data_IF_885315113329
#
_entry.id   IF_885315113329
#
_cell.length_a   1.000
_cell.length_b   1.000
_cell.length_c   1.000
_cell.angle_alpha   90.00
_cell.angle_beta   90.00
_cell.angle_gamma   90.00
#
_symmetry.space_group_name_H-M   'P 1'
#
loop_
_entity.id
_entity.type
_entity.pdbx_description
1 polymer ?
#
# COMPACT_ATOMS: atom_id res chain seq x y z
N UNK A 1 -1.26 0.46 -31.68
CA UNK A 1 -2.74 0.75 -31.56
C UNK A 1 -2.68 1.92 -31.20
N UNK A 2 -3.05 2.87 -31.98
CA UNK A 2 -3.17 4.64 -31.98
C UNK A 2 -4.17 4.38 -30.38
N UNK A 3 -3.63 5.67 -29.78
CA UNK A 3 -4.26 5.85 -28.71
C UNK A 3 -5.02 7.46 -29.10
N UNK A 4 -6.51 7.52 -28.92
CA UNK A 4 -7.41 8.56 -29.39
C UNK A 4 -8.33 8.97 -28.07
N UNK A 5 -8.99 9.93 -27.95
CA UNK A 5 -10.11 10.04 -26.89
C UNK A 5 -11.59 9.20 -27.36
N UNK A 6 -11.72 8.70 -28.65
CA UNK A 6 -12.79 7.41 -28.94
C UNK A 6 -12.52 6.23 -28.34
N UNK A 7 -10.86 5.83 -27.87
CA UNK A 7 -10.14 4.91 -27.43
C UNK A 7 -10.44 5.14 -26.10
N UNK A 8 -10.65 5.70 -25.39
CA UNK A 8 -10.06 6.24 -23.88
C UNK A 8 -11.78 6.34 -23.31
N UNK A 9 -12.92 6.76 -24.27
CA UNK A 9 -13.95 6.88 -24.04
C UNK A 9 -15.02 5.45 -23.42
N UNK A 10 -14.56 4.58 -24.93
CA UNK A 10 -14.66 3.53 -25.38
C UNK A 10 -13.97 2.65 -23.82
N UNK A 11 -13.04 2.93 -23.50
CA UNK A 11 -12.36 2.03 -22.42
C UNK A 11 -12.74 2.84 -21.06
N UNK A 12 -13.40 3.61 -20.63
CA UNK A 12 -13.84 4.17 -19.80
C UNK A 12 -15.50 4.70 -19.11
N UNK A 13 -16.16 3.93 -20.52
CA UNK A 13 -17.40 4.61 -20.07
C UNK A 13 -17.51 6.08 -20.44
N UNK A 14 -16.71 6.77 -20.73
CA UNK A 14 -16.76 8.53 -20.80
C UNK A 14 -17.69 8.50 -22.40
N UNK A 15 -17.89 10.29 -22.11
CA UNK A 15 -18.00 10.87 -23.24
C UNK A 15 -17.33 11.74 -23.83
N UNK A 16 -17.30 12.49 -25.18
CA UNK A 16 -16.23 12.79 -25.94
C UNK A 16 -17.07 14.36 -26.22
N UNK A 17 -16.26 15.54 -25.76
CA UNK A 17 -16.21 16.68 -26.14
C UNK A 17 -15.38 17.16 -26.81
N UNK A 18 -15.27 17.68 -27.75
CA UNK A 18 -14.15 18.60 -29.07
C UNK A 18 -13.72 17.06 -29.77
N UNK A 19 -12.41 17.08 -30.21
CA UNK A 19 -12.13 15.74 -31.74
C UNK A 19 -11.99 15.13 -31.34
N UNK A 20 -12.66 13.74 -31.79
CA UNK A 20 -12.57 12.30 -31.33
C UNK A 20 -11.56 11.26 -31.67
N UNK A 21 -10.37 12.16 -33.01
CA UNK A 21 -9.30 11.74 -33.74
C UNK A 21 -7.88 12.17 -33.28
N UNK A 22 -7.95 12.77 -31.96
CA UNK A 22 -6.71 13.18 -31.52
C UNK A 22 -5.59 12.33 -31.20
N UNK A 23 -4.68 12.33 -32.11
CA UNK A 23 -3.63 11.71 -31.61
C UNK A 23 -3.23 11.60 -30.56
N UNK A 24 -2.90 10.53 -29.31
CA UNK A 24 -2.47 10.95 -27.91
C UNK A 24 -0.76 10.23 -28.11
N UNK A 25 0.45 10.56 -27.90
CA UNK A 25 1.15 10.11 -27.50
C UNK A 25 2.25 9.99 -26.10
N UNK A 26 1.66 10.11 -25.53
CA UNK A 26 2.26 10.08 -23.83
C UNK A 26 1.12 10.77 -23.26
N UNK A 27 1.47 10.49 -21.88
CA UNK A 27 0.58 10.81 -20.32
C UNK A 27 1.52 12.11 -19.62
N UNK A 28 1.30 12.97 -19.59
CA UNK A 28 1.62 13.89 -18.71
C UNK A 28 1.01 14.61 -17.47
N UNK A 29 1.68 15.56 -16.50
CA UNK A 29 1.02 16.37 -15.69
C UNK A 29 0.38 17.42 -16.58
N UNK A 30 -0.82 18.17 -15.54
CA UNK A 30 -1.70 19.55 -16.19
C UNK A 30 -1.01 20.10 -16.70
N UNK A 31 0.48 20.78 -15.46
CA UNK A 31 1.14 21.46 -15.89
C UNK A 31 2.28 21.90 -16.72
N UNK A 32 2.69 20.75 -17.55
CA UNK A 32 3.90 20.24 -18.00
C UNK A 32 3.42 19.49 -19.77
N UNK A 33 2.02 19.16 -19.72
CA UNK A 33 1.41 18.37 -20.70
C UNK A 33 1.41 19.40 -22.01
N UNK A 34 2.01 18.56 -23.07
CA UNK A 34 2.36 19.53 -24.48
C UNK A 34 1.21 18.81 -25.38
N UNK A 35 1.27 19.36 -26.33
CA UNK A 35 0.59 18.64 -27.95
C UNK A 35 0.65 17.67 -27.80
N UNK A 36 0.04 16.35 -28.22
CA UNK A 36 -0.09 15.34 -28.56
C UNK A 36 -0.20 14.43 -26.63
N UNK A 37 -0.67 15.18 -25.86
CA UNK A 37 -0.31 14.16 -24.54
C UNK A 37 -1.80 14.41 -24.17
N UNK A 38 -1.90 13.43 -23.45
CA UNK A 38 -3.12 13.61 -22.42
C UNK A 38 -3.33 14.22 -20.64
N UNK A 39 -3.74 14.48 -19.89
CA UNK A 39 -3.53 14.94 -18.88
C UNK A 39 -4.91 14.84 -17.94
N UNK A 40 -5.20 14.83 -16.90
CA UNK A 40 -6.31 14.62 -16.20
C UNK A 40 -6.83 15.82 -15.18
N UNK A 41 -7.77 15.65 -14.54
CA UNK A 41 -8.49 16.75 -13.23
C UNK A 41 -9.47 16.02 -12.86
N UNK A 42 -9.22 15.25 -11.60
CA UNK A 42 -9.46 14.78 -10.58
C UNK A 42 -10.11 15.97 -9.51
N UNK A 43 -9.01 16.51 -9.30
CA UNK A 43 -9.10 17.69 -7.96
C UNK A 43 -9.34 19.16 -8.43
N UNK A 44 -10.56 19.48 -7.74
CA UNK A 44 -10.77 20.95 -8.29
C UNK A 44 -9.44 21.93 -8.43
N UNK A 45 -8.56 21.63 -6.82
CA UNK A 45 -7.44 22.68 -7.09
C UNK A 45 -6.57 22.47 -8.15
N UNK A 46 -6.83 21.79 -9.38
CA UNK A 46 -6.02 21.86 -10.41
C UNK A 46 -7.06 22.50 -11.39
N UNK A 47 -8.34 22.64 -11.59
CA UNK A 47 -9.16 23.30 -12.47
C UNK A 47 -8.61 24.57 -13.10
N UNK A 48 -8.39 25.27 -12.47
CA UNK A 48 -7.17 26.57 -13.15
C UNK A 48 -6.14 26.20 -13.83
N UNK A 49 -5.79 25.49 -14.10
CA UNK A 49 -4.73 24.90 -14.99
C UNK A 49 -5.19 24.50 -16.34
N UNK A 50 -6.64 24.06 -16.34
CA UNK A 50 -7.05 23.87 -18.16
C UNK A 50 -7.29 25.13 -18.71
N UNK A 51 -6.92 26.31 -18.70
CA UNK A 51 -6.69 27.84 -18.92
C UNK A 51 -5.24 27.56 -19.63
N UNK A 52 -4.50 27.27 -19.22
CA UNK A 52 -2.95 27.18 -19.41
C UNK A 52 -2.04 25.92 -20.32
N UNK A 53 -2.98 25.08 -19.87
CA UNK A 53 -2.44 23.35 -20.23
C UNK A 53 -2.34 23.36 -21.91
N UNK A 54 -1.01 22.93 -22.05
CA UNK A 54 -1.01 22.76 -23.55
C UNK A 54 -1.47 21.21 -23.95
N UNK A 55 -1.88 20.58 -23.17
CA UNK A 55 -2.51 19.18 -23.28
C UNK A 55 -3.66 19.13 -24.52
N UNK A 56 -3.55 18.17 -25.50
CA UNK A 56 -4.37 18.00 -26.48
C UNK A 56 -5.70 17.27 -25.85
N UNK A 57 -5.61 16.57 -24.98
CA UNK A 57 -6.94 15.59 -24.28
C UNK A 57 -6.60 16.36 -23.07
N UNK A 58 -8.17 16.03 -22.21
CA UNK A 58 -8.20 16.34 -20.28
C UNK A 58 -8.97 15.19 -19.89
N UNK A 59 -9.19 14.29 -19.39
CA UNK A 59 -9.95 13.40 -18.86
C UNK A 59 -10.57 13.95 -17.38
N UNK A 60 -11.65 14.09 -17.47
CA UNK A 60 -12.27 15.43 -16.25
C UNK A 60 -13.92 14.48 -15.96
N UNK A 61 -14.45 14.82 -15.18
CA UNK A 61 -15.22 14.68 -14.06
C UNK A 61 -16.40 14.64 -15.26
N UNK A 62 -17.51 14.32 -15.06
CA UNK A 62 -18.70 14.80 -15.77
C UNK A 62 -19.24 16.10 -15.20
N UNK A 63 -19.14 16.53 -13.80
CA UNK A 63 -19.24 17.80 -13.37
C UNK A 63 -18.63 18.97 -13.63
N UNK A 64 -17.24 18.92 -14.23
CA UNK A 64 -16.31 20.00 -14.78
C UNK A 64 -16.88 20.95 -15.97
N UNK A 65 -16.35 21.85 -15.25
CA UNK A 65 -17.00 23.24 -15.65
C UNK A 65 -15.56 23.69 -16.76
N UNK A 66 -15.97 23.59 -18.29
CA UNK A 66 -15.16 23.76 -18.84
C UNK A 66 -14.52 25.63 -19.41
N UNK A 67 -13.27 25.78 -19.26
CA UNK A 67 -13.40 27.14 -19.31
C UNK A 67 -14.02 27.27 -20.76
N UNK A 68 -14.12 28.59 -21.40
CA UNK A 68 -14.54 29.02 -23.03
C UNK A 68 -12.94 28.90 -23.60
N UNK A 69 -12.22 29.39 -23.34
CA UNK A 69 -10.93 29.37 -23.91
C UNK A 69 -10.10 27.86 -24.13
N UNK A 70 -10.53 27.00 -23.39
CA UNK A 70 -10.29 25.66 -23.33
C UNK A 70 -9.61 25.38 -24.89
N UNK A 71 -8.69 24.28 -25.31
CA UNK A 71 -8.51 24.06 -26.78
C UNK A 71 -8.07 22.67 -26.68
N UNK A 72 -8.10 21.95 -24.96
CA UNK A 72 -8.00 20.59 -25.39
C UNK A 72 -9.38 19.75 -25.61
N UNK A 73 -9.33 18.60 -26.00
CA UNK A 73 -10.68 17.48 -26.24
C UNK A 73 -10.74 17.36 -24.98
N UNK A 74 -12.10 17.34 -24.36
CA UNK A 74 -12.18 16.73 -23.06
C UNK A 74 -13.22 15.45 -23.18
N UNK A 75 -12.46 14.17 -22.18
CA UNK A 75 -13.40 13.10 -22.45
C UNK A 75 -13.68 13.38 -20.73
N UNK A 76 -15.37 13.45 -20.39
CA UNK A 76 -16.14 13.49 -19.54
C UNK A 76 -16.22 11.79 -18.66
N UNK A 77 -16.06 11.24 -17.75
CA UNK A 77 -16.07 10.18 -17.33
C UNK A 77 -16.63 10.34 -15.17
N UNK A 78 -17.41 9.47 -15.18
CA UNK A 78 -17.94 9.37 -13.61
C UNK A 78 -16.70 9.57 -12.53
N UNK A 79 -15.79 8.84 -13.12
CA UNK A 79 -14.41 9.15 -11.90
C UNK A 79 -13.13 9.46 -12.74
N UNK A 80 -12.50 10.30 -12.27
CA UNK A 80 -11.30 10.59 -13.94
C UNK A 80 -10.17 9.72 -12.71
N UNK A 81 -10.20 9.74 -11.40
CA UNK A 81 -8.93 8.68 -11.01
C UNK A 81 -9.15 7.54 -12.12
N UNK A 82 -10.01 7.03 -10.89
CA UNK A 82 -10.22 5.39 -11.36
C UNK A 82 -10.11 5.03 -12.74
N UNK A 83 -10.72 6.16 -13.93
CA UNK A 83 -10.66 6.21 -15.46
C UNK A 83 -8.87 6.03 -15.16
N UNK A 84 -8.08 7.34 -15.02
CA UNK A 84 -6.79 7.24 -15.47
C UNK A 84 -5.84 5.57 -15.01
N UNK A 85 -6.27 5.23 -13.61
CA UNK A 85 -5.69 3.93 -13.23
C UNK A 85 -5.90 3.11 -14.10
N UNK A 86 -7.47 3.08 -15.02
CA UNK A 86 -7.67 2.17 -15.88
C UNK A 86 -6.89 2.01 -17.31
N UNK A 87 -7.13 3.21 -17.66
CA UNK A 87 -6.06 3.82 -18.83
C UNK A 87 -4.37 3.00 -18.84
N UNK A 88 -3.85 3.82 -17.53
CA UNK A 88 -2.81 3.22 -17.51
C UNK A 88 -2.25 1.94 -17.23
N UNK A 89 -2.98 1.16 -16.95
CA UNK A 89 -2.72 -0.22 -16.98
C UNK A 89 -3.29 -0.99 -18.25
N UNK A 90 -3.81 -0.34 -19.01
CA UNK A 90 -4.48 -1.25 -19.99
C UNK A 90 -3.03 -0.89 -21.28
N UNK A 91 -3.25 0.68 -21.07
CA UNK A 91 -1.93 1.42 -22.08
C UNK A 91 -0.37 0.98 -21.89
N UNK A 92 -0.32 0.72 -20.50
CA UNK A 92 0.94 0.29 -20.10
C UNK A 92 1.37 -1.69 -20.58
N UNK A 93 2.49 -1.97 -21.26
CA UNK A 93 2.58 -3.07 -21.66
C UNK A 93 3.19 -3.75 -20.62
N UNK A 94 2.47 -4.90 -20.07
CA UNK A 94 2.48 -5.71 -19.47
C UNK A 94 3.61 -7.22 -19.71
N UNK A 95 4.85 -6.07 -20.08
CA UNK A 95 6.21 -7.46 -20.61
C UNK A 95 6.56 -8.62 -19.26
N UNK A 96 5.68 -9.68 -19.11
CA UNK A 96 6.22 -10.69 -19.06
C UNK A 96 7.24 -11.40 -19.02
N UNK A 97 8.29 -11.82 -18.95
CA UNK A 97 9.78 -12.56 -19.12
C UNK A 97 9.13 -13.74 -18.40
N UNK A 98 9.58 -15.38 -19.28
CA UNK A 98 9.47 -16.41 -18.87
C UNK A 98 10.90 -17.16 -18.80
N UNK A 99 11.08 -18.36 -18.23
CA UNK A 99 12.50 -18.65 -18.16
C UNK A 99 13.44 -18.75 -17.09
N UNK A 100 13.93 -19.90 -17.05
CA UNK A 100 15.01 -19.45 -15.80
C UNK A 100 16.36 -19.12 -16.00
N UNK A 101 16.76 -17.81 -15.61
CA UNK A 101 18.00 -17.23 -16.06
C UNK A 101 19.44 -17.68 -15.10
N UNK A 102 20.29 -17.78 -16.40
CA UNK A 102 21.76 -18.59 -15.38
C UNK A 102 22.17 -17.01 -14.83
N UNK A 103 23.59 -17.33 -13.69
CA UNK A 103 23.00 -18.55 -13.07
C UNK A 103 22.18 -18.15 -11.49
N UNK A 104 20.82 -19.20 -11.39
CA UNK A 104 19.99 -19.00 -10.47
C UNK A 104 20.19 -20.67 -9.31
N UNK A 105 19.69 -20.60 -8.33
CA UNK A 105 19.48 -21.94 -7.84
C UNK A 105 17.78 -22.36 -7.89
N UNK A 106 17.58 -23.58 -8.52
CA UNK A 106 15.98 -23.86 -8.15
C UNK A 106 16.20 -25.51 -7.66
N UNK A 107 15.91 -25.61 -6.55
CA UNK A 107 15.90 -27.24 -6.35
C UNK A 107 15.43 -28.16 -6.88
N UNK A 108 15.59 -29.20 -6.87
CA UNK A 108 15.14 -30.10 -7.83
C UNK A 108 13.70 -30.89 -7.46
N UNK A 109 13.07 -30.44 -5.83
CA UNK A 109 12.33 -30.68 -5.63
C UNK A 109 11.30 -29.52 -6.11
N UNK A 110 11.26 -28.66 -6.38
CA UNK A 110 10.13 -27.41 -6.89
C UNK A 110 9.55 -27.76 -7.70
N UNK A 111 8.34 -27.56 -7.16
CA UNK A 111 7.51 -27.32 -8.50
C UNK A 111 7.17 -26.03 -9.00
N UNK A 112 7.26 -25.70 -10.24
CA UNK A 112 7.75 -24.67 -11.08
C UNK A 112 6.03 -24.39 -12.27
N UNK A 113 5.27 -23.75 -11.95
CA UNK A 113 4.01 -23.23 -13.06
C UNK A 113 4.51 -23.02 -14.70
N UNK A 114 3.44 -22.96 -15.55
CA UNK A 114 3.81 -22.45 -16.69
C UNK A 114 3.57 -21.47 -16.54
N UNK A 115 4.64 -20.51 -17.13
CA UNK A 115 5.36 -19.27 -17.66
C UNK A 115 5.87 -18.36 -16.35
N UNK A 116 6.22 -19.93 -15.60
CA UNK A 116 7.04 -18.48 -14.41
C UNK A 116 8.62 -18.30 -14.91
N UNK A 117 9.35 -16.51 -14.74
CA UNK A 117 10.41 -16.38 -14.46
C UNK A 117 10.80 -16.26 -13.23
N UNK A 118 12.14 -16.95 -13.53
CA UNK A 118 13.06 -16.52 -12.22
C UNK A 118 14.43 -16.34 -12.62
N UNK A 119 14.77 -14.96 -12.64
CA UNK A 119 15.95 -14.05 -12.86
C UNK A 119 17.14 -14.62 -12.25
N UNK A 120 18.14 -14.21 -12.76
CA UNK A 120 19.42 -14.59 -12.42
C UNK A 120 20.21 -14.43 -10.83
N UNK A 121 20.53 -15.28 -9.94
CA UNK A 121 20.87 -14.98 -8.67
C UNK A 121 19.70 -15.12 -7.81
N UNK A 122 18.67 -15.76 -8.64
CA UNK A 122 17.53 -16.05 -7.61
C UNK A 122 17.57 -17.69 -6.82
N UNK A 123 17.19 -17.52 -5.76
CA UNK A 123 17.19 -18.80 -5.32
C UNK A 123 15.78 -19.31 -4.79
N UNK A 124 15.56 -20.60 -5.25
CA UNK A 124 14.48 -21.32 -5.06
C UNK A 124 14.54 -22.61 -4.27
N UNK A 125 14.04 -22.65 -2.94
CA UNK A 125 14.36 -23.90 -1.94
C UNK A 125 13.20 -25.02 -2.22
N UNK A 126 13.87 -25.94 -1.13
CA UNK A 126 13.18 -27.10 -1.37
C UNK A 126 11.68 -27.61 -1.02
N UNK A 127 10.98 -27.94 -2.15
CA UNK A 127 9.73 -28.07 -1.90
C UNK A 127 8.99 -26.45 -2.44
N UNK A 128 9.52 -26.02 -2.51
CA UNK A 128 8.49 -24.84 -3.37
C UNK A 128 7.63 -25.05 -4.34
N UNK A 129 6.51 -24.28 -3.96
CA UNK A 129 5.53 -24.26 -5.44
C UNK A 129 5.01 -22.90 -5.62
N UNK A 130 5.62 -22.67 -7.22
CA UNK A 130 5.33 -21.66 -7.76
C UNK A 130 3.99 -21.68 -8.90
N UNK A 131 2.88 -21.25 -8.79
CA UNK A 131 1.89 -20.93 -9.82
C UNK A 131 2.13 -20.81 -10.66
N UNK A 132 1.22 -20.65 -11.63
CA UNK A 132 1.10 -20.29 -13.18
C UNK A 132 1.92 -18.60 -13.72
N UNK A 133 2.72 -18.73 -14.76
CA UNK A 133 3.03 -16.77 -14.64
C UNK A 133 3.92 -16.03 -13.57
N UNK A 134 4.01 -16.76 -12.68
CA UNK A 134 4.98 -16.05 -11.30
C UNK A 134 6.02 -15.68 -11.42
N UNK A 135 6.26 -14.36 -11.27
CA UNK A 135 7.54 -13.67 -11.20
C UNK A 135 8.79 -13.63 -10.38
N UNK A 136 9.72 -14.12 -10.69
CA UNK A 136 10.59 -13.75 -9.25
C UNK A 136 12.10 -13.05 -10.60
N UNK A 137 12.03 -12.38 -10.00
CA UNK A 137 13.53 -11.08 -10.02
C UNK A 137 14.06 -12.07 -9.61
N UNK A 138 15.49 -10.90 -10.32
CA UNK A 138 16.53 -11.29 -9.91
C UNK A 138 17.30 -11.51 -8.13
N UNK A 139 17.67 -12.36 -7.59
CA UNK A 139 18.18 -12.12 -5.99
C UNK A 139 17.36 -11.97 -5.47
N UNK A 140 15.96 -13.09 -5.33
CA UNK A 140 15.00 -12.76 -4.75
C UNK A 140 15.65 -14.12 -3.80
N UNK A 141 15.23 -14.21 -2.64
CA UNK A 141 15.31 -15.87 -1.91
C UNK A 141 13.48 -16.17 -1.63
N UNK A 142 13.69 -17.31 -1.87
CA UNK A 142 11.97 -18.23 -1.97
C UNK A 142 12.65 -19.70 -0.84
N UNK A 143 12.99 -19.43 0.29
CA UNK A 143 12.80 -20.27 1.43
C UNK A 143 11.93 -21.89 0.84
N UNK A 144 12.20 -23.22 1.65
CA UNK A 144 11.83 -24.22 1.62
C UNK A 144 10.46 -24.39 1.86
N UNK A 145 9.52 -24.66 1.19
CA UNK A 145 8.03 -25.07 1.18
C UNK A 145 7.27 -24.02 1.20
N UNK A 146 7.77 -22.35 0.47
CA UNK A 146 7.24 -21.58 0.35
C UNK A 146 6.13 -22.20 -1.23
N UNK A 147 5.11 -21.40 -0.77
CA UNK A 147 4.16 -21.29 -1.90
C UNK A 147 3.38 -20.33 -2.41
N UNK A 148 3.50 -19.85 -3.62
CA UNK A 148 3.18 -18.79 -4.38
C UNK A 148 2.23 -18.86 -5.63
N UNK A 149 0.98 -18.09 -5.22
CA UNK A 149 0.05 -18.32 -6.24
C UNK A 149 0.17 -17.69 -7.83
N UNK A 150 -0.90 -17.57 -8.58
CA UNK A 150 -0.93 -17.62 -9.67
C UNK A 150 -0.46 -16.26 -10.34
N UNK A 151 0.01 -15.88 -10.74
CA UNK A 151 0.27 -14.01 -11.52
C UNK A 151 0.70 -13.20 -10.90
N UNK A 152 1.90 -13.75 -9.14
CA UNK A 152 2.59 -13.43 -8.41
C UNK A 152 3.84 -12.61 -8.98
N UNK A 153 4.19 -11.77 -7.97
CA UNK A 153 5.62 -10.91 -8.50
C UNK A 153 6.14 -10.79 -7.39
N UNK A 154 7.10 -11.07 -7.40
CA UNK A 154 8.55 -11.25 -6.52
C UNK A 154 9.55 -10.26 -7.06
N UNK A 155 9.54 -9.02 -6.82
CA UNK A 155 10.74 -8.36 -7.02
C UNK A 155 11.89 -8.47 -6.57
N UNK A 156 13.28 -7.74 -6.63
CA UNK A 156 14.69 -8.72 -6.55
C UNK A 156 14.81 -8.16 -4.78
N UNK A 157 15.98 -8.72 -5.01
CA UNK A 157 16.28 -8.48 -2.98
C UNK A 157 14.88 -9.08 -2.36
N UNK A 158 13.85 -9.04 -2.83
CA UNK A 158 12.73 -9.69 -1.60
C UNK A 158 13.18 -11.10 -0.94
N UNK A 159 12.98 -11.04 0.28
CA UNK A 159 13.38 -12.65 1.10
C UNK A 159 11.42 -13.30 1.27
N UNK A 160 11.45 -13.95 1.33
CA UNK A 160 10.31 -14.72 1.78
C UNK A 160 10.99 -16.35 2.22
N UNK A 161 10.45 -16.26 3.95
CA UNK A 161 11.48 -17.54 4.51
C UNK A 161 10.21 -18.44 4.54
N UNK A 162 10.86 -19.74 4.96
CA UNK A 162 10.70 -20.73 4.73
C UNK A 162 9.05 -21.28 5.28
N UNK A 163 7.63 -22.22 4.51
CA UNK A 163 6.83 -22.40 4.91
C UNK A 163 5.82 -21.17 4.64
N UNK A 164 5.98 -19.83 4.35
CA UNK A 164 4.98 -18.67 4.19
C UNK A 164 4.35 -19.27 2.72
N UNK A 165 2.73 -18.42 2.61
CA UNK A 165 1.88 -18.74 1.66
C UNK A 165 1.66 -17.31 1.26
N UNK A 166 1.69 -17.09 -0.06
CA UNK A 166 1.31 -16.11 -0.60
C UNK A 166 0.46 -16.52 -1.82
N UNK A 167 -0.76 -15.28 -2.32
CA UNK A 167 -1.98 -15.85 -2.59
C UNK A 167 -1.60 -15.52 -3.99
N UNK A 168 -2.43 -15.41 -5.22
CA UNK A 168 -2.50 -14.97 -6.77
C UNK A 168 -2.56 -13.40 -6.79
N UNK A 169 -1.53 -12.81 -7.81
CA UNK A 169 -1.59 -11.71 -8.14
C UNK A 169 -1.21 -10.55 -7.41
N UNK A 170 -0.38 -11.12 -6.38
CA UNK A 170 0.51 -10.51 -5.00
C UNK A 170 1.57 -9.67 -5.90
N UNK A 171 1.57 -8.64 -5.52
CA UNK A 171 3.19 -7.87 -5.40
C UNK A 171 4.30 -7.67 -4.14
N UNK A 172 5.46 -8.50 -4.20
CA UNK A 172 6.46 -7.93 -3.29
C UNK A 172 7.31 -7.12 -3.98
N UNK A 173 7.58 -6.23 -3.24
CA UNK A 173 8.63 -5.13 -3.91
C UNK A 173 9.70 -5.37 -2.92
N UNK A 174 10.68 -4.74 -3.80
CA UNK A 174 12.42 -4.69 -3.73
C UNK A 174 12.99 -4.85 -2.27
N UNK A 175 12.98 -5.49 -1.90
CA UNK A 175 13.70 -5.55 -0.55
C UNK A 175 12.72 -5.91 0.72
N UNK A 176 11.79 -6.53 0.90
CA UNK A 176 10.34 -6.62 1.63
C UNK A 176 11.00 -8.03 2.19
N UNK A 177 10.88 -8.44 3.51
CA UNK A 177 11.24 -9.97 4.33
C UNK A 177 9.92 -10.16 4.78
N UNK A 178 9.59 -11.38 4.08
CA UNK A 178 8.44 -11.80 5.03
C UNK A 178 8.84 -13.31 5.41
N UNK A 179 8.32 -13.80 6.72
CA UNK A 179 8.48 -14.49 7.44
C UNK A 179 10.13 -14.80 8.25
N UNK A 180 10.16 -13.58 8.87
CA UNK A 180 11.42 -13.48 10.10
C UNK A 180 11.06 -13.87 10.88
N UNK A 181 11.43 -13.92 11.80
CA UNK A 181 11.25 -14.27 13.58
C UNK A 181 10.55 -13.12 13.87
N UNK A 182 9.88 -12.96 14.63
CA UNK A 182 9.36 -12.02 15.57
C UNK A 182 9.89 -11.80 17.01
N UNK A 183 9.77 -9.91 17.38
CA UNK A 183 10.42 -9.60 18.42
C UNK A 183 9.45 -10.83 19.52
N UNK A 184 10.23 -11.90 19.73
CA UNK A 184 9.40 -12.75 21.22
C UNK A 184 11.11 -13.21 21.97
N UNK A 185 10.80 -12.88 23.63
CA UNK A 185 11.75 -12.87 24.18
C UNK A 185 11.28 -13.28 25.56
N UNK A 186 11.56 -14.13 26.21
CA UNK A 186 11.24 -14.18 27.83
C UNK A 186 12.27 -13.63 28.99
N UNK A 187 11.83 -12.75 29.82
CA UNK A 187 12.70 -12.13 30.99
C UNK A 187 13.50 -13.86 31.95
N UNK A 188 14.61 -13.72 31.83
CA UNK A 188 15.73 -14.49 32.50
C UNK A 188 16.65 -13.76 33.67
N UNK A 189 16.44 -13.18 34.56
CA UNK A 189 16.95 -12.64 35.56
C UNK A 189 16.92 -11.11 34.72
N UNK A 190 18.51 -10.40 34.26
CA UNK A 190 18.63 -9.59 33.98
C UNK A 190 19.29 -9.75 32.23
N UNK A 191 19.01 -10.54 31.92
CA UNK A 191 18.89 -11.35 30.52
C UNK A 191 17.28 -11.54 29.55
N UNK A 192 17.78 -11.51 28.45
CA UNK A 192 16.47 -12.04 27.47
C UNK A 192 16.58 -13.57 26.77
N UNK A 193 16.02 -14.55 27.48
CA UNK A 193 16.24 -15.39 26.47
C UNK A 193 14.67 -15.53 25.22
N UNK A 194 15.44 -15.91 23.89
CA UNK A 194 14.73 -16.34 23.06
C UNK A 194 13.79 -17.33 22.50
N UNK A 195 12.50 -16.54 22.02
CA UNK A 195 11.33 -17.36 22.70
C UNK A 195 11.19 -17.86 20.66
N UNK A 196 11.60 -19.46 20.35
CA UNK A 196 11.55 -19.77 18.94
C UNK A 196 10.35 -19.40 17.64
N UNK A 197 10.08 -18.65 17.28
CA UNK A 197 9.12 -18.80 16.03
C UNK A 197 9.10 -19.43 15.01
N UNK A 198 7.73 -20.36 15.25
CA UNK A 198 7.31 -21.58 14.65
C UNK A 198 6.41 -21.41 13.70
N UNK A 199 5.59 -20.74 13.67
CA UNK A 199 4.47 -20.05 12.81
C UNK A 199 4.97 -19.43 11.28
N UNK A 200 4.11 -19.20 10.74
CA UNK A 200 4.29 -18.78 9.47
C UNK A 200 3.82 -17.76 8.98
N UNK A 201 4.20 -16.91 7.70
CA UNK A 201 3.35 -15.50 7.54
C UNK A 201 2.09 -16.72 6.38
N UNK A 202 1.45 -15.78 6.05
CA UNK A 202 -0.09 -15.87 5.22
C UNK A 202 -0.29 -14.74 4.47
N UNK A 203 -0.29 -14.43 3.27
CA UNK A 203 -0.32 -13.59 2.81
C UNK A 203 -1.82 -13.84 1.43
N UNK A 204 -2.92 -13.23 1.75
CA UNK A 204 -3.98 -13.81 0.57
C UNK A 204 -3.62 -12.92 -0.62
N UNK A 205 -5.05 -13.12 -1.77
CA UNK A 205 -5.10 -12.70 -3.12
C UNK A 205 -4.85 -11.16 -3.30
N UNK A 206 -4.09 -10.41 -4.21
CA UNK A 206 -4.21 -9.17 -4.18
C UNK A 206 -3.61 -8.03 -3.85
N UNK A 207 -2.76 -9.11 -2.79
CA UNK A 207 -2.06 -8.04 -2.19
C UNK A 207 -0.60 -7.24 -2.56
N UNK A 208 -0.63 -6.09 -2.29
CA UNK A 208 0.63 -5.50 -2.59
C UNK A 208 1.60 -5.19 -1.11
N UNK A 209 2.58 -5.44 -1.32
CA UNK A 209 3.99 -5.09 -0.23
C UNK A 209 4.85 -4.39 -0.41
N UNK A 210 4.86 -3.23 -0.27
CA UNK A 210 5.93 -2.14 -0.55
C UNK A 210 7.37 -2.76 -0.05
N UNK A 211 8.42 -1.76 -1.00
CA UNK A 211 9.98 -1.44 -0.49
C UNK A 211 10.07 -1.84 1.21
N UNK A 212 10.85 -2.70 1.75
CA UNK A 212 11.75 -3.01 2.38
C UNK A 212 10.27 -3.10 3.68
N UNK A 213 9.37 -3.42 3.36
CA UNK A 213 8.31 -4.39 4.43
C UNK A 213 8.79 -4.92 4.81
N UNK A 214 8.57 -5.44 6.14
CA UNK A 214 8.82 -6.40 7.07
C UNK A 214 7.67 -7.01 8.15
N UNK A 215 7.24 -8.53 7.41
CA UNK A 215 5.74 -8.83 8.19
C UNK A 215 6.74 -10.22 9.00
N UNK A 216 6.39 -9.86 10.50
CA UNK A 216 7.29 -11.58 10.93
C UNK A 216 6.37 -12.74 10.90
N UNK A 217 7.15 -13.99 11.22
CA UNK A 217 5.70 -14.90 11.36
C UNK A 217 5.70 -14.89 12.88
N UNK A 218 4.26 -15.64 13.05
CA UNK A 218 4.15 -15.82 14.34
C UNK A 218 4.79 -16.98 15.18
N UNK A 219 4.42 -16.88 16.50
CA UNK A 219 5.11 -17.96 16.85
C UNK A 219 4.75 -18.77 17.33
N UNK A 220 2.97 -18.62 16.78
CA UNK A 220 2.57 -20.25 16.66
C UNK A 220 1.57 -19.78 15.68
N UNK A 221 1.14 -20.70 14.57
CA UNK A 221 0.08 -20.22 14.22
C UNK A 221 0.82 -19.80 12.95
N UNK A 222 -0.42 -18.45 12.20
CA UNK A 222 -0.08 -17.61 11.15
C UNK A 222 0.02 -16.05 11.61
N UNK A 223 1.03 -15.09 11.14
CA UNK A 223 0.75 -13.79 10.77
C UNK A 223 -0.14 -13.62 9.41
N UNK A 224 -1.28 -12.93 9.23
CA UNK A 224 -2.18 -12.85 8.14
C UNK A 224 -2.20 -11.57 7.64
N UNK A 225 -1.94 -11.94 6.42
CA UNK A 225 -2.40 -10.41 5.59
C UNK A 225 -3.66 -10.44 4.58
N UNK A 226 -5.14 -10.44 4.96
CA UNK A 226 -6.32 -10.20 3.91
C UNK A 226 -6.24 -9.47 2.83
N UNK A 227 -6.60 -10.31 2.12
CA UNK A 227 -6.88 -9.62 0.42
C UNK A 227 -7.26 -8.66 -0.34
N UNK A 228 -6.26 -8.34 -1.02
CA UNK A 228 -6.69 -6.63 -1.64
C UNK A 228 -6.05 -5.52 -0.64
N UNK A 229 -5.33 -6.04 0.60
CA UNK A 229 -4.40 -4.98 1.33
C UNK A 229 -3.39 -4.94 0.75
N UNK A 230 -3.33 -3.26 0.94
CA UNK A 230 -1.96 -2.61 0.03
C UNK A 230 -1.06 -2.29 0.95
N UNK A 231 0.42 -2.39 1.81
CA UNK A 231 0.99 -1.90 2.53
C UNK A 231 2.45 -0.86 1.34
N UNK A 232 2.13 0.00 2.07
CA UNK A 232 3.10 1.14 1.53
C UNK A 232 4.81 0.53 1.79
N UNK A 233 5.71 1.42 1.55
CA UNK A 233 7.12 1.44 2.06
C UNK A 233 7.63 1.53 3.75
N UNK A 234 8.54 0.64 4.15
CA UNK A 234 9.22 0.92 5.10
C UNK A 234 8.18 0.35 6.42
N UNK A 235 7.19 -0.69 6.17
CA UNK A 235 5.71 -1.12 7.25
C UNK A 235 5.97 -1.97 8.21
N UNK A 236 6.38 -2.20 9.38
CA UNK A 236 6.18 -3.19 10.36
C UNK A 236 5.06 -3.96 10.26
N UNK A 237 4.90 -5.27 10.15
CA UNK A 237 3.69 -6.01 10.58
C UNK A 237 4.34 -7.32 11.79
N UNK A 238 4.16 -7.22 12.97
CA UNK A 238 5.06 -7.99 13.64
C UNK A 238 3.84 -9.10 14.09
N UNK A 239 4.51 -10.28 15.07
CA UNK A 239 4.11 -11.48 14.47
C UNK A 239 2.45 -12.11 15.39
N UNK A 240 1.84 -12.88 14.67
CA UNK A 240 0.58 -12.61 15.32
C UNK A 240 -0.28 -11.84 14.84
N UNK A 241 0.00 -10.96 13.86
CA UNK A 241 -0.87 -9.90 13.25
C UNK A 241 -1.75 -10.54 12.87
N UNK A 242 -3.00 -10.34 12.86
CA UNK A 242 -4.18 -10.70 11.83
C UNK A 242 -5.00 -9.23 11.18
N UNK A 243 -4.18 -8.79 9.89
CA UNK A 243 -4.73 -7.66 9.15
C UNK A 243 -6.21 -8.39 8.23
N UNK A 244 -7.33 -7.24 8.55
CA UNK A 244 -8.31 -7.82 7.48
C UNK A 244 -7.90 -7.50 5.86
N UNK A 245 -9.34 -7.53 5.18
CA UNK A 245 -8.78 -7.24 3.70
C UNK A 245 -9.18 -5.84 3.21
N UNK A 246 -8.84 -5.16 2.15
CA UNK A 246 -9.17 -4.59 1.33
C UNK A 246 -8.31 -3.01 2.54
N UNK A 247 -7.33 -3.13 3.02
CA UNK A 247 -6.64 -2.20 4.31
C UNK A 247 -5.38 -1.34 3.30
N UNK A 248 -5.47 -0.10 3.22
CA UNK A 248 -4.69 0.61 2.78
C UNK A 248 -3.99 1.62 3.96
N UNK A 249 -2.31 0.63 3.85
CA UNK A 249 -1.35 1.48 5.19
C UNK A 249 -0.72 1.86 4.41
N UNK A 250 -0.25 3.45 4.80
CA UNK A 250 0.72 4.48 4.73
C UNK A 250 2.02 4.01 5.34
N UNK A 251 3.46 4.51 4.34
CA UNK A 251 4.56 4.14 4.88
C UNK A 251 5.29 4.39 6.25
N UNK A 252 5.94 3.30 6.99
CA UNK A 252 6.84 3.65 8.06
C UNK A 252 5.51 3.44 9.45
N UNK A 253 4.22 3.22 9.10
CA UNK A 253 3.42 2.77 10.23
C UNK A 253 4.01 1.10 10.80
N UNK A 254 4.06 0.69 12.19
CA UNK A 254 4.37 -0.28 12.82
C UNK A 254 2.83 -1.11 13.50
N UNK A 255 2.73 -1.81 13.27
CA UNK A 255 1.85 -2.78 13.90
C UNK A 255 1.88 -4.13 14.87
N UNK A 256 2.26 -3.55 16.16
CA UNK A 256 2.81 -4.07 17.19
C UNK A 256 2.18 -5.95 17.16
N UNK A 257 3.06 -7.14 18.09
CA UNK A 257 2.44 -8.50 18.27
C UNK A 257 0.89 -8.65 18.53
N UNK A 258 0.56 -9.34 18.00
CA UNK A 258 -0.60 -10.19 18.71
C UNK A 258 -1.75 -8.57 18.38
N UNK A 259 -2.12 -7.72 16.98
CA UNK A 259 -2.87 -6.68 16.98
C UNK A 259 -4.12 -7.68 15.91
N UNK A 260 -5.21 -7.28 15.75
CA UNK A 260 -6.13 -7.35 14.68
C UNK A 260 -6.89 -6.48 14.67
N UNK A 261 -7.01 -6.42 13.41
CA UNK A 261 -7.43 -5.31 12.38
C UNK A 261 -8.31 -5.70 11.35
N UNK A 262 -9.67 -5.01 11.31
CA UNK A 262 -10.48 -4.95 10.89
C UNK A 262 -10.31 -5.01 9.38
N UNK A 263 -11.55 -4.79 8.15
CA UNK A 263 -11.22 -4.68 6.79
C UNK A 263 -11.75 -2.88 6.69
N UNK A 264 -10.86 -2.95 5.13
CA UNK A 264 -11.32 -1.60 4.35
C UNK A 264 -11.10 -0.35 5.47
N UNK A 265 -9.90 -0.80 5.93
CA UNK A 265 -9.18 0.57 6.60
C UNK A 265 -8.30 1.67 5.68
N UNK A 266 -7.96 3.17 6.02
CA UNK A 266 -6.94 4.00 5.73
C UNK A 266 -6.16 4.38 7.01
N UNK A 267 -5.01 3.92 6.54
CA UNK A 267 -4.17 4.07 7.70
C UNK A 267 -2.76 5.13 7.56
N UNK A 268 -2.61 6.56 7.95
CA UNK A 268 -1.82 7.57 7.47
C UNK A 268 -0.41 6.81 7.77
N UNK A 269 0.57 7.50 7.49
CA UNK A 269 2.13 7.30 7.28
C UNK A 269 2.53 7.12 8.70
N UNK A 270 3.21 6.99 9.88
CA UNK A 270 4.14 6.89 10.50
C UNK A 270 3.08 6.52 11.68
N UNK A 271 1.84 5.45 11.58
CA UNK A 271 1.40 5.26 13.06
C UNK A 271 1.56 3.92 13.54
N UNK A 272 1.74 4.00 14.99
CA UNK A 272 1.82 2.93 15.69
C UNK A 272 0.83 2.40 16.23
N UNK A 273 0.40 1.15 15.98
CA UNK A 273 -0.46 0.46 17.00
C UNK A 273 0.42 -0.77 18.11
N UNK A 274 -0.21 -0.36 18.85
CA UNK A 274 -0.01 -1.07 20.11
C UNK A 274 -0.95 -2.70 20.29
N UNK A 275 0.36 -3.68 20.84
CA UNK A 275 -0.26 -5.08 20.72
C UNK A 275 -1.50 -5.24 21.90
N UNK A 276 -1.85 -6.54 21.16
CA UNK A 276 -3.31 -7.14 21.78
C UNK A 276 -4.32 -6.49 21.54
N UNK A 277 -4.48 -5.23 20.79
CA UNK A 277 -5.65 -4.82 20.55
C UNK A 277 -6.61 -5.57 19.22
N UNK A 278 -7.93 -5.15 19.41
CA UNK A 278 -8.67 -5.18 18.11
C UNK A 278 -9.15 -3.64 17.94
N UNK A 279 -8.96 -3.44 16.15
CA UNK A 279 -9.43 -2.32 15.54
C UNK A 279 -10.38 -3.05 14.85
N UNK A 280 -11.64 -2.14 14.53
CA UNK A 280 -12.85 -2.07 13.84
C UNK A 280 -12.21 -1.85 11.82
N UNK A 281 -13.42 -1.83 11.47
CA UNK A 281 -13.21 -1.93 9.99
C UNK A 281 -13.70 -0.38 9.69
N UNK A 282 -13.60 -0.09 8.50
CA UNK A 282 -13.79 1.27 7.49
C UNK A 282 -13.21 2.70 8.58
N UNK A 283 -12.44 2.22 8.94
CA UNK A 283 -11.74 3.67 10.32
C UNK A 283 -10.65 4.51 9.26
N UNK A 284 -10.57 5.66 9.59
CA UNK A 284 -9.62 6.15 9.01
C UNK A 284 -8.90 7.06 9.78
N UNK A 285 -7.38 6.95 9.77
CA UNK A 285 -6.19 6.75 10.84
C UNK A 285 -5.40 8.12 10.21
N UNK A 286 -5.41 9.10 10.95
CA UNK A 286 -4.32 10.27 10.43
C UNK A 286 -2.94 9.83 10.47
N UNK A 287 -1.88 10.46 9.59
CA UNK A 287 -0.42 10.06 9.69
C UNK A 287 -0.06 10.49 11.68
N UNK A 288 0.74 9.91 12.03
CA UNK A 288 1.68 10.00 13.15
C UNK A 288 0.87 9.78 14.18
N UNK A 289 -0.43 9.10 14.16
CA UNK A 289 -0.91 9.08 15.21
C UNK A 289 -0.86 7.62 15.82
N UNK A 290 -0.87 8.00 17.37
CA UNK A 290 -0.54 6.52 18.55
C UNK A 290 -1.54 5.81 18.62
N UNK A 291 -2.08 4.44 18.25
CA UNK A 291 -2.93 3.78 18.82
C UNK A 291 -2.71 2.44 19.87
N UNK A 292 -3.23 3.54 20.96
CA UNK A 292 -3.19 2.49 22.23
C UNK A 292 -4.06 1.29 22.62
N UNK A 293 -5.58 1.01 21.92
CA UNK A 293 -6.78 0.78 22.42
C UNK A 293 -7.44 0.62 20.88
N UNK A 294 -8.15 -0.56 21.01
CA UNK A 294 -9.30 -1.02 20.24
C UNK A 294 -10.44 0.67 19.94
N UNK A 295 -11.04 0.46 18.41
CA UNK A 295 -11.81 1.54 17.80
C UNK A 295 -13.17 0.84 17.05
N UNK A 296 -14.26 1.37 17.24
CA UNK A 296 -15.15 0.82 16.84
C UNK A 296 -15.31 1.24 15.23
N UNK A 297 -15.81 0.05 13.99
CA UNK A 297 -16.38 0.23 12.95
C UNK A 297 -16.48 1.71 12.53
N UNK A 298 -16.00 2.30 11.38
CA UNK A 298 -16.17 3.84 10.94
C UNK A 298 -15.38 4.32 11.88
N UNK A 299 -14.70 4.48 12.82
CA UNK A 299 -13.80 5.76 13.87
C UNK A 299 -12.73 6.38 12.43
N UNK A 300 -12.87 7.55 12.72
CA UNK A 300 -11.86 8.56 12.87
C UNK A 300 -11.27 9.01 13.66
N UNK A 301 -10.22 9.04 13.99
CA UNK A 301 -8.76 8.78 14.46
C UNK A 301 -7.79 10.08 13.90
N UNK A 302 -7.52 10.68 15.04
CA UNK A 302 -6.17 11.55 14.64
C UNK A 302 -5.48 11.94 15.93
N UNK A 303 -4.23 12.07 16.26
CA UNK A 303 -3.91 12.69 17.38
C UNK A 303 -2.43 13.06 17.34
N UNK A 304 -2.18 13.68 16.37
CA UNK A 304 -0.96 14.35 16.32
C UNK A 304 -0.51 15.68 15.03
N UNK A 305 -1.56 16.92 15.02
CA UNK A 305 -0.52 17.74 14.49
C UNK A 305 0.18 18.26 14.41
N UNK A 306 1.87 18.97 13.30
CA UNK A 306 2.66 19.84 13.79
C UNK A 306 1.93 20.97 13.84
N UNK A 307 2.36 21.75 14.32
CA UNK A 307 1.94 23.48 14.76
C UNK A 307 3.63 24.02 14.71
N UNK A 308 3.33 25.45 14.34
CA UNK A 308 4.49 26.50 14.75
C UNK A 308 5.45 26.25 15.87
N UNK A 309 6.79 26.00 15.96
CA UNK A 309 7.61 25.84 17.20
C UNK A 309 7.06 27.05 18.60
N UNK A 310 6.25 28.19 18.18
CA UNK A 310 5.89 29.20 19.20
C UNK A 310 4.62 28.10 20.15
N UNK A 311 3.66 27.94 19.17
CA UNK A 311 2.16 27.64 19.47
C UNK A 311 2.67 26.40 20.20
N UNK A 312 3.72 25.42 19.90
CA UNK A 312 3.95 24.39 20.35
C UNK A 312 4.48 24.38 21.87
N UNK A 313 5.26 25.67 22.02
CA UNK A 313 5.96 25.28 23.48
C UNK A 313 4.63 26.21 23.91
N UNK A 314 4.23 26.66 23.78
CA UNK A 314 2.92 27.65 24.76
C UNK A 314 2.23 26.34 25.06
N UNK A 315 1.35 25.96 24.08
CA UNK A 315 0.61 24.63 24.10
C UNK A 315 1.39 23.40 25.36
N UNK A 316 2.39 23.27 25.27
CA UNK A 316 2.90 22.42 26.14
C UNK A 316 3.43 22.35 27.62
N UNK A 317 3.36 24.01 27.80
CA UNK A 317 3.64 24.93 29.13
C UNK A 317 2.06 24.82 30.14
N UNK A 318 0.97 25.30 29.06
CA UNK A 318 -0.87 25.27 29.16
C UNK A 318 -0.90 23.85 29.48
N UNK A 319 -0.59 22.80 28.86
CA UNK A 319 -1.24 21.53 29.17
C UNK A 319 -0.22 20.75 30.39
N UNK A 320 1.11 21.14 30.74
CA UNK A 320 1.51 20.89 31.85
C UNK A 320 0.58 21.65 33.54
N UNK A 321 -0.07 23.23 33.17
CA UNK A 321 -0.46 23.05 34.28
C UNK A 321 -2.48 23.08 34.48
N UNK A 322 -2.33 22.35 33.25
CA UNK A 322 -3.79 21.92 33.58
C UNK A 322 -3.94 20.97 34.53
N UNK A 323 -3.41 20.39 35.20
CA UNK A 323 -3.68 19.96 36.72
C UNK A 323 -3.87 20.20 37.91
N UNK A 324 -2.90 21.80 38.22
CA UNK A 324 -3.20 22.75 39.12
C UNK A 324 -4.19 23.44 38.63
N UNK A 325 -4.37 24.36 37.19
CA UNK A 325 -6.03 24.68 36.98
C UNK A 325 -6.93 23.90 37.64
N UNK A 326 -7.18 22.69 37.44
CA UNK A 326 -8.33 22.24 37.69
C UNK A 326 -8.51 21.78 39.30
N UNK A 327 -7.32 22.13 40.11
CA UNK A 327 -7.31 22.34 41.54
C UNK A 327 -7.64 23.36 42.11
N UNK A 328 -7.02 24.55 41.20
CA UNK A 328 -7.46 26.03 41.82
C UNK A 328 -9.23 26.11 41.63
N UNK A 329 -9.30 25.24 40.27
CA UNK A 329 -11.27 25.24 40.19
C UNK A 329 -11.71 24.48 40.95
N UNK A 330 -11.65 23.52 41.93
CA UNK A 330 -12.57 22.56 42.42
C UNK A 330 -12.46 22.99 44.22
N UNK A 331 -11.05 23.83 44.49
CA UNK A 331 -11.49 25.12 45.18
C UNK A 331 -11.59 26.07 44.71
N UNK A 332 -12.05 26.62 44.28
CA UNK A 332 -13.07 27.65 44.20
C UNK A 332 -14.96 27.25 44.25
N UNK A 333 -14.67 26.17 43.69
CA UNK A 333 -16.19 25.70 43.64
C UNK A 333 -16.67 24.97 45.27
N UNK A 334 -15.87 24.76 45.80
CA UNK A 334 -16.22 24.61 47.22
C UNK A 334 -15.89 25.83 48.30
N UNK A 335 -16.38 27.04 47.74
CA UNK A 335 -15.87 28.08 48.34
C UNK A 335 -17.13 29.01 48.16
N UNK A 336 -18.13 28.29 47.47
CA UNK A 336 -19.23 28.81 46.94
C UNK A 336 -20.42 28.04 47.50
#
# INVERSE_FOLDING_TARGET
MKITPEVIASLTGGSIEGNPAVEIKGFAKIEEAKEGEISFIANPKYAHYATTTAASVLLVGDDFEAPANLRATLVRVADPYASLAMLLSALTPKSRKSGIESPSHVDETAEIGEGVYIGAFAYIGRGVKLGRNVQIYPQAYVGDGVEIGDDSIVRPHATIYEGCRIGERCILHSGCVIGADGFGFAPDGDEYKKIPQVGIVVIEDDVEIGANTTVDRATMGETRIGKGTKLDNLIQIAHNVSLGSNNVIAAQTGIAGSTKIGDSNRIGGQVGFAGHIKFGSRCEVGAQSGINKGYRDGSRIIGYPATDIETFARMSVLQRRLPELFKEIDNLKKKQ
#
